data_IF_785175936264
#
_entry.id   IF_785175936264
#
_cell.length_a   1.000
_cell.length_b   1.000
_cell.length_c   1.000
_cell.angle_alpha   90.00
_cell.angle_beta   90.00
_cell.angle_gamma   90.00
#
_symmetry.space_group_name_H-M   'P 1'
#
loop_
_entity.id
_entity.type
_entity.pdbx_description
1 polymer ?
#
# COMPACT_ATOMS: atom_id res chain seq x y z
N UNK A 1 9.56 38.63 -3.41
CA UNK A 1 8.38 38.07 -2.95
C UNK A 1 9.23 36.50 -3.03
N UNK A 2 8.72 35.87 -2.06
CA UNK A 2 9.86 34.24 -1.61
C UNK A 2 8.87 33.60 -1.59
N UNK A 3 8.08 32.90 -3.26
CA UNK A 3 7.81 31.39 -3.48
C UNK A 3 8.42 30.49 -2.58
N UNK A 4 8.58 30.43 -1.27
CA UNK A 4 8.67 28.97 -0.99
C UNK A 4 7.51 27.50 -1.89
N UNK A 5 8.32 26.71 -2.62
CA UNK A 5 7.51 25.35 -2.35
C UNK A 5 6.65 25.07 -0.97
N UNK A 6 5.48 24.83 -1.25
CA UNK A 6 4.67 24.66 0.04
C UNK A 6 5.19 22.81 -0.34
N UNK A 7 6.08 22.74 0.41
CA UNK A 7 6.84 21.24 0.73
C UNK A 7 5.89 21.28 2.29
N UNK A 8 4.35 20.60 1.38
CA UNK A 8 3.64 20.41 2.44
C UNK A 8 4.00 19.18 3.36
N UNK A 9 4.52 19.65 5.03
CA UNK A 9 4.87 18.41 5.51
C UNK A 9 3.43 17.91 5.79
N UNK A 10 2.62 17.29 5.35
CA UNK A 10 1.52 16.69 5.65
C UNK A 10 1.50 15.71 6.64
N UNK A 11 1.94 15.22 7.76
CA UNK A 11 1.68 15.04 9.28
C UNK A 11 0.83 13.52 8.76
N UNK A 12 0.85 12.60 8.01
CA UNK A 12 -0.28 11.74 7.75
C UNK A 12 -0.86 10.82 9.07
N UNK A 13 0.36 10.84 9.94
CA UNK A 13 0.00 9.63 11.43
C UNK A 13 -0.90 10.81 12.04
N UNK A 14 -0.82 12.01 12.10
CA UNK A 14 -1.93 12.58 12.84
C UNK A 14 -3.18 12.93 11.74
N UNK A 15 -3.03 13.02 10.60
CA UNK A 15 -4.24 13.05 10.10
C UNK A 15 -5.09 11.68 10.02
N UNK A 16 -4.26 10.33 9.80
CA UNK A 16 -5.22 9.07 9.96
C UNK A 16 -5.79 8.86 11.50
N UNK A 17 -5.23 9.73 13.05
CA UNK A 17 -5.54 9.60 13.79
C UNK A 17 -6.87 10.21 13.86
N UNK A 18 -6.80 11.50 13.40
CA UNK A 18 -7.95 12.42 13.64
C UNK A 18 -9.44 11.91 12.61
N UNK A 19 -9.24 11.62 11.72
CA UNK A 19 -9.53 10.94 10.29
C UNK A 19 -10.41 9.80 10.75
N UNK A 20 -9.77 8.60 11.31
CA UNK A 20 -10.19 7.65 12.26
C UNK A 20 -11.04 7.36 13.11
N UNK A 21 -10.90 8.94 14.23
CA UNK A 21 -11.30 9.04 15.47
C UNK A 21 -13.12 9.98 15.01
N UNK A 22 -13.25 10.67 13.78
CA UNK A 22 -14.11 11.57 13.92
C UNK A 22 -14.77 10.86 12.40
N UNK A 23 -14.31 10.13 11.63
CA UNK A 23 -15.16 9.83 10.19
C UNK A 23 -15.18 8.46 10.28
N UNK A 24 -14.98 7.18 11.07
CA UNK A 24 -14.91 5.91 11.22
C UNK A 24 -13.58 5.66 10.00
N UNK A 25 -13.27 3.89 10.33
CA UNK A 25 -12.05 3.24 9.84
C UNK A 25 -12.40 2.87 8.46
N UNK A 26 -13.42 3.33 7.76
CA UNK A 26 -14.07 2.93 6.54
C UNK A 26 -13.49 4.17 5.57
N UNK A 27 -13.62 5.28 6.30
CA UNK A 27 -13.45 6.69 5.62
C UNK A 27 -11.80 6.65 4.64
N UNK A 28 -10.83 5.49 4.96
CA UNK A 28 -9.92 5.74 4.43
C UNK A 28 -9.68 4.93 3.18
N UNK A 29 -10.91 3.93 2.69
CA UNK A 29 -11.27 2.96 1.80
C UNK A 29 -11.62 3.76 0.86
N UNK A 30 -12.85 4.75 0.82
CA UNK A 30 -13.60 6.04 0.36
C UNK A 30 -12.37 7.29 -0.46
N UNK A 31 -11.34 7.43 0.46
CA UNK A 31 -10.56 8.47 0.10
C UNK A 31 -9.25 8.38 -0.52
N UNK A 32 -9.17 6.95 -0.81
CA UNK A 32 -8.03 5.87 -0.88
C UNK A 32 -7.33 6.87 -2.75
N UNK A 33 -8.64 7.18 -3.40
CA UNK A 33 -8.31 7.34 -4.54
C UNK A 33 -8.59 9.15 -4.65
N UNK A 34 -8.57 9.66 -3.71
CA UNK A 34 -8.35 11.35 -3.36
C UNK A 34 -7.65 12.01 -3.11
N UNK A 35 -6.73 11.04 -1.73
CA UNK A 35 -5.80 11.65 -1.47
C UNK A 35 -4.65 11.99 -1.77
N UNK A 36 -3.89 12.96 -2.12
CA UNK A 36 -2.67 13.42 -2.27
C UNK A 36 -1.69 11.68 -2.67
N UNK A 37 -0.77 11.98 -3.19
CA UNK A 37 -0.06 10.66 -3.46
C UNK A 37 1.28 10.85 -2.87
N UNK A 38 1.24 10.31 -1.44
CA UNK A 38 2.70 10.47 -0.68
C UNK A 38 3.01 9.32 -0.60
N UNK A 39 3.64 8.56 -1.74
CA UNK A 39 4.64 7.50 -1.48
C UNK A 39 5.15 6.99 -2.87
N UNK A 40 5.37 5.81 -2.73
CA UNK A 40 5.85 4.97 -4.31
C UNK A 40 5.04 5.25 -4.68
N UNK A 41 5.01 4.83 -6.42
CA UNK A 41 3.75 4.70 -6.88
C UNK A 41 3.47 2.81 -7.00
N UNK A 42 2.11 2.60 -6.68
CA UNK A 42 1.62 1.45 -6.21
C UNK A 42 0.43 0.86 -7.45
N UNK A 43 0.71 -0.35 -8.35
CA UNK A 43 -0.26 -0.63 -9.03
C UNK A 43 -1.24 -1.92 -8.59
N UNK A 44 -2.50 -2.14 -8.37
CA UNK A 44 -3.05 -3.67 -7.76
C UNK A 44 -4.35 -4.32 -8.53
N UNK A 45 -4.20 -5.36 -8.98
CA UNK A 45 -5.33 -5.91 -9.27
C UNK A 45 -5.51 -7.31 -8.98
N UNK A 46 -6.51 -8.07 -9.20
CA UNK A 46 -7.22 -8.85 -8.92
C UNK A 46 -7.45 -9.59 -9.85
N UNK A 47 -7.37 -11.25 -9.57
CA UNK A 47 -7.63 -12.67 -11.25
C UNK A 47 -8.76 -12.85 -10.30
N UNK A 48 -9.53 -14.19 -10.90
CA UNK A 48 -10.44 -14.69 -10.21
C UNK A 48 -8.92 -15.38 -9.11
N UNK A 49 -8.21 -15.94 -9.58
CA UNK A 49 -7.10 -16.97 -8.05
C UNK A 49 -6.47 -15.89 -7.32
N UNK A 50 -6.30 -14.91 -7.46
CA UNK A 50 -5.14 -14.34 -6.58
C UNK A 50 -5.37 -12.79 -6.51
N UNK A 51 -4.58 -12.09 -5.77
CA UNK A 51 -4.28 -10.71 -5.44
C UNK A 51 -3.29 -10.34 -5.51
N UNK A 52 -2.94 -8.65 -6.16
CA UNK A 52 -1.88 -8.64 -6.81
C UNK A 52 -1.29 -7.33 -6.45
N UNK A 53 0.02 -6.67 -6.29
CA UNK A 53 0.49 -5.34 -5.69
C UNK A 53 1.91 -5.48 -6.11
N UNK A 54 2.10 -3.90 -7.31
CA UNK A 54 3.17 -4.05 -7.17
C UNK A 54 3.56 -2.59 -6.98
N UNK A 55 4.92 -2.21 -5.95
CA UNK A 55 5.46 -1.18 -5.77
C UNK A 55 6.76 -0.48 -6.39
N UNK A 56 6.80 0.46 -6.92
CA UNK A 56 8.03 1.20 -7.60
C UNK A 56 8.99 1.85 -6.58
N UNK A 57 9.73 0.62 -6.43
CA UNK A 57 11.50 1.13 -5.03
C UNK A 57 12.04 0.52 -5.25
N UNK A 58 12.93 2.00 -6.23
CA UNK A 58 13.93 1.53 -6.40
C UNK A 58 15.37 1.86 -5.55
N UNK A 59 16.00 0.98 -6.10
CA UNK A 59 17.74 1.01 -5.22
C UNK A 59 17.86 0.69 -3.74
N UNK A 60 16.63 -0.21 -3.43
CA UNK A 60 16.30 -0.72 -1.97
C UNK A 60 17.49 -2.22 -2.10
N UNK A 61 18.44 -2.27 -1.26
CA UNK A 61 19.98 -2.98 -1.49
C UNK A 61 19.25 -4.31 -0.39
N UNK A 62 18.78 -4.14 0.92
CA UNK A 62 18.48 -4.67 1.57
C UNK A 62 16.69 -4.88 2.07
N UNK A 63 15.85 -5.99 2.50
CA UNK A 63 14.86 -6.00 2.89
C UNK A 63 14.41 -5.18 4.35
N UNK A 64 15.79 -5.11 5.15
CA UNK A 64 15.61 -4.27 6.29
C UNK A 64 15.09 -3.05 5.87
N UNK A 65 15.11 -2.50 4.46
CA UNK A 65 14.62 -0.72 4.54
C UNK A 65 13.32 -0.47 4.57
N UNK A 66 12.45 -1.98 4.26
CA UNK A 66 11.11 -1.80 3.94
C UNK A 66 10.52 -2.78 5.13
N UNK A 67 9.04 -2.57 5.25
CA UNK A 67 8.35 -3.65 6.08
C UNK A 67 6.96 -3.72 5.14
N UNK A 68 6.71 -4.39 5.27
CA UNK A 68 5.66 -5.57 4.51
C UNK A 68 4.33 -6.03 5.90
N UNK A 69 3.61 -5.67 5.93
CA UNK A 69 2.58 -6.09 7.19
C UNK A 69 0.89 -6.37 6.83
N UNK A 70 0.05 -7.33 6.63
CA UNK A 70 -1.22 -7.02 7.06
C UNK A 70 -1.33 -6.57 8.36
N UNK A 71 -2.35 -5.40 8.00
CA UNK A 71 -3.00 -4.73 9.85
C UNK A 71 -4.44 -4.87 9.16
N UNK A 72 -5.32 -5.42 9.64
CA UNK A 72 -6.95 -5.24 9.69
C UNK A 72 -7.30 -5.60 8.42
N UNK A 73 -7.88 -5.03 7.30
CA UNK A 73 -8.52 -5.39 5.90
C UNK A 73 -7.42 -5.03 5.06
N UNK A 74 -6.23 -4.50 5.28
CA UNK A 74 -4.82 -4.02 4.12
C UNK A 74 -3.65 -4.14 4.39
N UNK A 75 -3.15 -4.01 3.47
CA UNK A 75 -1.94 -4.31 3.06
C UNK A 75 -0.82 -3.03 3.37
N UNK A 76 -0.21 -3.37 4.40
CA UNK A 76 0.71 -2.02 5.36
C UNK A 76 2.11 -2.16 4.64
N UNK A 77 3.09 -1.66 3.96
CA UNK A 77 3.99 -1.23 3.10
C UNK A 77 4.98 0.46 4.02
N UNK A 78 5.98 -0.10 4.38
CA UNK A 78 6.51 1.21 5.15
C UNK A 78 7.93 1.35 4.66
N UNK A 79 8.68 2.34 4.67
CA UNK A 79 9.97 2.40 3.87
C UNK A 79 10.81 4.06 4.37
N UNK A 80 11.94 4.05 3.72
CA UNK A 80 12.67 5.27 3.20
C UNK A 80 13.34 5.01 1.68
N UNK A 81 12.62 5.86 0.77
CA UNK A 81 14.12 5.97 -0.36
C UNK A 81 13.97 7.13 -0.53
N UNK A 82 15.76 6.31 -0.34
CA UNK A 82 17.03 7.53 -0.26
C UNK A 82 17.54 8.24 -2.00
N UNK A 83 17.89 9.40 -1.48
CA UNK A 83 18.18 10.21 -3.14
C UNK A 83 19.56 9.40 -3.27
N UNK A 84 19.59 9.25 -4.20
CA UNK A 84 21.50 8.30 -5.24
C UNK A 84 22.15 9.66 -5.29
N UNK A 85 22.05 11.29 -4.89
CA UNK A 85 22.55 12.01 -5.16
C UNK A 85 22.38 13.02 -4.21
N UNK A 86 23.78 13.52 -3.95
CA UNK A 86 24.10 14.94 -2.85
C UNK A 86 23.68 16.27 -3.40
N UNK A 87 22.94 16.46 -4.06
CA UNK A 87 22.74 17.73 -4.76
C UNK A 87 21.91 18.65 -3.58
N UNK A 88 21.93 20.22 -3.57
CA UNK A 88 21.11 20.76 -2.59
C UNK A 88 19.65 21.13 -3.41
N UNK A 89 18.52 21.19 -2.69
CA UNK A 89 17.13 21.52 -3.26
C UNK A 89 17.36 22.32 -4.37
N UNK A 90 17.69 23.79 -4.49
CA UNK A 90 17.88 24.70 -5.31
C UNK A 90 18.81 24.44 -6.52
N UNK A 91 19.57 23.02 -6.32
CA UNK A 91 20.24 22.71 -7.72
C UNK A 91 18.91 21.73 -8.59
N UNK A 92 18.31 21.36 -7.55
CA UNK A 92 17.17 20.40 -8.01
C UNK A 92 16.03 21.05 -9.15
N UNK A 93 16.24 21.47 -10.84
CA UNK A 93 15.54 21.55 -11.92
C UNK A 93 14.15 20.75 -11.59
N UNK A 94 14.10 19.52 -11.47
CA UNK A 94 12.75 18.46 -11.36
C UNK A 94 12.87 17.13 -10.61
N UNK A 95 12.03 17.21 -9.35
CA UNK A 95 11.38 15.95 -9.26
C UNK A 95 10.68 15.20 -9.21
N UNK A 96 10.17 14.33 -9.90
CA UNK A 96 9.24 13.67 -10.11
C UNK A 96 9.21 12.37 -9.45
N UNK A 97 10.30 11.68 -8.95
CA UNK A 97 10.26 10.22 -8.46
C UNK A 97 10.27 10.92 -6.53
N UNK A 98 9.62 10.00 -5.97
CA UNK A 98 9.28 9.90 -4.74
C UNK A 98 10.62 9.48 -4.03
N UNK A 99 10.93 10.01 -2.67
CA UNK A 99 12.11 9.99 -1.86
C UNK A 99 11.83 10.36 -0.86
N UNK A 100 11.97 9.99 0.77
CA UNK A 100 12.11 10.33 1.72
C UNK A 100 10.81 8.93 2.34
N UNK A 101 10.55 9.19 3.67
CA UNK A 101 10.00 7.91 4.39
C UNK A 101 8.69 8.02 3.25
N UNK A 102 8.11 6.74 3.55
CA UNK A 102 6.70 6.59 2.93
C UNK A 102 5.76 5.52 4.16
N UNK A 103 4.15 5.56 4.44
CA UNK A 103 3.65 4.76 4.37
C UNK A 103 2.66 4.25 3.51
N UNK A 104 1.87 3.42 2.61
CA UNK A 104 1.21 3.10 1.82
C UNK A 104 0.29 1.58 2.60
N UNK A 105 -0.93 2.68 2.88
CA UNK A 105 -1.85 1.62 2.82
C UNK A 105 -2.89 0.71 1.95
N UNK A 106 -2.36 -0.15 1.38
CA UNK A 106 -3.43 -1.05 0.47
C UNK A 106 -4.48 -1.58 0.75
N UNK A 107 -5.94 -0.81 0.57
CA UNK A 107 -6.71 -1.97 1.38
C UNK A 107 -7.11 -3.04 1.21
N UNK A 108 -7.94 -3.87 1.25
CA UNK A 108 -8.36 -5.73 0.27
C UNK A 108 -10.04 -4.99 0.31
N UNK A 109 -10.31 -5.66 -1.28
CA UNK A 109 -11.42 -5.75 -1.04
C UNK A 109 -12.10 -6.56 0.06
N UNK A 110 -13.60 -5.81 0.01
CA UNK A 110 -13.64 -6.17 1.01
C UNK A 110 -15.02 -7.94 0.86
N UNK A 111 -15.18 -8.09 -0.46
CA UNK A 111 -15.43 -9.23 -1.07
C UNK A 111 -14.62 -10.30 -1.31
N UNK A 112 -13.29 -10.08 -0.61
CA UNK A 112 -12.22 -11.34 -1.39
C UNK A 112 -11.44 -12.29 -0.22
N UNK A 113 -12.28 -13.07 -0.35
CA UNK A 113 -11.39 -13.90 0.60
C UNK A 113 -10.46 -14.50 0.26
N UNK A 114 -8.96 -13.77 0.92
CA UNK A 114 -7.55 -14.30 0.67
C UNK A 114 -6.83 -15.03 1.37
N UNK A 115 -6.23 -15.86 1.37
CA UNK A 115 -5.00 -16.81 1.62
C UNK A 115 -3.60 -16.26 2.53
N UNK A 116 -3.73 -15.89 3.47
CA UNK A 116 -2.48 -15.02 3.56
C UNK A 116 -1.25 -15.95 4.34
N UNK A 117 -1.34 -17.28 4.38
CA UNK A 117 -0.33 -18.29 4.26
C UNK A 117 0.28 -18.24 3.41
N UNK A 118 -0.62 -18.29 2.36
CA UNK A 118 0.15 -18.71 1.17
C UNK A 118 0.70 -17.38 0.06
N UNK A 119 0.99 -16.16 1.11
CA UNK A 119 1.02 -15.00 0.60
C UNK A 119 2.60 -15.07 0.23
N UNK A 120 3.37 -14.39 -1.11
CA UNK A 120 4.44 -14.20 -1.36
C UNK A 120 4.80 -12.95 -1.68
N UNK A 121 5.90 -12.15 -1.43
CA UNK A 121 6.91 -10.93 -1.43
C UNK A 121 8.05 -11.21 -2.18
N UNK A 122 8.31 -10.44 -3.71
CA UNK A 122 9.57 -10.44 -4.38
C UNK A 122 10.10 -9.26 -4.71
N UNK A 123 11.17 -8.64 -4.41
CA UNK A 123 12.14 -7.81 -4.86
C UNK A 123 12.96 -7.71 -6.24
N UNK A 124 12.79 -7.41 -7.40
CA UNK A 124 13.26 -7.38 -8.40
C UNK A 124 13.13 -6.32 -9.28
N UNK A 125 14.02 -5.70 -9.58
CA UNK A 125 15.10 -4.36 -10.88
C UNK A 125 14.15 -3.36 -10.26
N UNK A 126 14.03 -3.18 -8.86
CA UNK A 126 13.44 -1.90 -8.14
C UNK A 126 11.89 -1.94 -8.09
N UNK A 127 11.11 -3.29 -7.92
CA UNK A 127 9.95 -3.44 -8.14
C UNK A 127 9.47 -4.51 -6.83
N UNK A 128 9.12 -3.86 -6.45
CA UNK A 128 8.38 -5.11 -5.03
C UNK A 128 6.77 -5.69 -5.12
N UNK A 129 7.08 -7.34 -5.68
CA UNK A 129 5.43 -7.28 -5.86
C UNK A 129 5.23 -8.43 -5.02
N UNK A 130 3.56 -8.38 -4.58
CA UNK A 130 2.91 -9.68 -3.46
C UNK A 130 1.89 -10.08 -3.99
N UNK A 131 2.13 -11.38 -4.27
CA UNK A 131 0.62 -12.42 -4.20
C UNK A 131 0.04 -12.51 -2.88
N UNK A 132 -1.24 -13.17 -3.32
CA UNK A 132 -1.75 -13.45 -2.09
C UNK A 132 -2.93 -14.35 -3.04
N UNK A 133 -3.09 -15.49 -2.55
CA UNK A 133 -3.94 -16.29 -3.81
C UNK A 133 -5.42 -15.83 -2.89
N UNK A 134 -6.45 -15.87 -3.43
CA UNK A 134 -8.13 -16.17 -3.08
C UNK A 134 -8.27 -17.51 -2.53
N UNK A 135 -8.79 -17.91 -1.24
CA UNK A 135 -9.78 -18.91 -1.07
C UNK A 135 -10.19 -19.27 -2.08
N UNK A 136 -10.15 -20.64 -2.37
CA UNK A 136 -11.35 -21.16 -3.24
C UNK A 136 -12.56 -21.65 -2.22
N UNK A 137 -13.88 -21.17 -2.02
CA UNK A 137 -14.73 -21.30 -1.47
C UNK A 137 -14.75 -22.90 -1.87
N UNK A 138 -15.06 -23.69 -0.75
CA UNK A 138 -15.44 -24.98 -0.78
C UNK A 138 -16.90 -24.46 -1.58
N UNK A 139 -16.82 -26.31 -2.61
CA UNK A 139 -18.43 -25.88 -3.80
C UNK A 139 -19.35 -26.06 -2.42
N UNK A 140 -20.49 -25.55 -2.57
CA UNK A 140 -21.87 -25.79 -1.87
C UNK A 140 -21.81 -26.95 -1.22
N UNK A 141 -21.81 -27.01 -0.06
CA UNK A 141 -22.23 -28.20 0.96
C UNK A 141 -23.74 -28.17 0.98
N UNK A 142 -24.10 -29.07 0.33
CA UNK A 142 -25.60 -29.10 0.59
C UNK A 142 -25.68 -30.06 1.91
N UNK A 143 -26.43 -29.38 2.94
CA UNK A 143 -27.37 -30.02 3.61
C UNK A 143 -28.33 -30.78 3.33
N UNK A 144 -27.98 -32.04 3.87
CA UNK A 144 -30.02 -32.74 3.64
C UNK A 144 -30.56 -32.61 4.36
N UNK A 145 -31.81 -32.64 4.11
CA UNK A 145 -32.85 -32.19 4.63
C UNK A 145 -33.80 -33.28 5.09
N UNK A 146 -33.98 -33.39 6.84
CA UNK A 146 -34.29 -34.83 7.43
C UNK A 146 -36.24 -34.39 7.58
N UNK A 147 -37.06 -35.42 7.25
CA UNK A 147 -38.46 -35.36 6.99
C UNK A 147 -38.71 -36.52 7.95
N UNK A 148 -39.51 -35.93 9.22
CA UNK A 148 -40.17 -36.77 9.93
C UNK A 148 -41.66 -37.22 9.60
#
# INVERSE_FOLDING_TARGET
MKNQPLSSNINWKSIHAQANEVLGEDFWQDMAGLLPKNGPRIDVYQTEEEWWMSAELPGLYSAEQISLCVSGHGLVLRGELVRPFSVMDHQILRAERFFGPFECKVPFPAQSKLDFKEMTAHYYNGLLTVRIPLQQDQKETKIPIEFA
#
